data_IF_834581312013
#
_entry.id   IF_834581312013
#
_cell.length_a   1.000
_cell.length_b   1.000
_cell.length_c   1.000
_cell.angle_alpha   90.00
_cell.angle_beta   90.00
_cell.angle_gamma   90.00
#
_symmetry.space_group_name_H-M   'P 1'
#
loop_
_entity.id
_entity.type
_entity.pdbx_description
1 polymer ?
#
# COMPACT_ATOMS: atom_id res chain seq x y z
N UNK A 1 -7.57 -5.54 14.23
CA UNK A 1 -6.18 -5.48 14.92
C UNK A 1 -5.73 -4.40 15.11
N UNK A 2 -5.88 -3.37 14.45
CA UNK A 2 -5.69 -2.19 14.77
C UNK A 2 -5.62 -0.99 16.04
N UNK A 3 -6.39 -1.58 16.99
CA UNK A 3 -7.03 -1.05 18.30
C UNK A 3 -6.56 -1.74 19.10
N UNK A 4 -5.25 -3.02 18.79
CA UNK A 4 -4.55 -3.33 19.70
C UNK A 4 -3.30 -2.34 19.64
N UNK A 5 -3.32 -1.67 18.55
CA UNK A 5 -1.51 -0.93 18.46
C UNK A 5 -2.21 0.45 19.42
N UNK A 6 -3.21 0.72 19.57
CA UNK A 6 -4.11 1.71 20.18
C UNK A 6 -3.42 2.75 21.56
N UNK A 7 -2.98 1.15 21.84
CA UNK A 7 -1.80 1.62 23.34
C UNK A 7 -0.88 2.09 23.41
N UNK A 8 -0.42 2.12 22.12
CA UNK A 8 1.23 2.77 22.22
C UNK A 8 1.53 3.44 21.81
N UNK A 9 2.32 4.26 22.57
CA UNK A 9 2.17 6.42 22.21
C UNK A 9 2.68 6.45 20.75
N UNK A 10 3.72 5.50 20.51
CA UNK A 10 4.65 5.56 18.95
C UNK A 10 3.73 5.73 17.91
N UNK A 11 2.96 4.70 17.62
CA UNK A 11 1.36 4.28 16.96
C UNK A 11 0.92 5.37 16.35
N UNK A 12 0.27 5.96 18.23
CA UNK A 12 -0.89 6.85 17.91
C UNK A 12 -0.38 8.55 17.51
N UNK A 13 1.08 8.64 18.05
CA UNK A 13 2.16 10.10 17.55
C UNK A 13 1.83 9.90 15.64
N UNK A 14 1.86 8.65 15.26
CA UNK A 14 1.93 8.47 13.95
C UNK A 14 0.83 8.69 13.10
N UNK A 15 -0.21 7.85 14.02
CA UNK A 15 -1.60 8.38 13.10
C UNK A 15 -2.44 9.70 13.54
N UNK A 16 -1.90 10.22 14.44
CA UNK A 16 -2.12 12.07 14.42
C UNK A 16 -1.53 12.57 13.77
N UNK A 17 -0.20 12.83 13.18
CA UNK A 17 0.29 13.14 12.51
C UNK A 17 -0.13 12.95 11.02
N UNK A 18 -0.47 11.25 10.28
CA UNK A 18 -0.92 11.00 9.43
C UNK A 18 -2.44 11.91 9.61
N UNK A 19 -3.16 12.02 9.94
CA UNK A 19 -5.05 12.49 10.03
C UNK A 19 -4.50 14.09 10.20
N UNK A 20 -3.44 14.91 10.70
CA UNK A 20 -3.46 16.10 10.53
C UNK A 20 -3.09 16.65 9.52
N UNK A 21 -2.13 15.72 8.56
CA UNK A 21 -1.86 15.97 7.27
C UNK A 21 -2.75 15.94 6.66
N UNK A 22 -3.42 14.89 6.25
CA UNK A 22 -4.86 14.98 5.76
C UNK A 22 -5.81 15.66 6.01
N UNK A 23 -6.17 16.61 6.90
CA UNK A 23 -6.67 17.63 7.13
C UNK A 23 -6.16 18.68 6.93
N UNK A 24 -5.06 18.77 6.87
CA UNK A 24 -4.46 20.57 6.32
C UNK A 24 -4.14 20.02 5.00
N UNK A 25 -3.70 19.26 3.73
CA UNK A 25 -2.92 19.29 3.26
C UNK A 25 -4.23 18.34 1.89
N UNK A 26 -4.88 17.57 2.44
CA UNK A 26 -6.03 16.48 1.22
C UNK A 26 -5.35 15.62 0.71
N UNK A 27 -5.96 15.71 -0.62
CA UNK A 27 -5.71 15.04 -1.61
C UNK A 27 -3.76 15.10 -1.93
N UNK A 28 -3.55 16.48 -1.56
CA UNK A 28 -1.62 16.65 -2.38
C UNK A 28 -0.89 15.39 -1.14
N UNK A 29 -1.12 15.76 -0.08
CA UNK A 29 -0.60 14.96 1.07
C UNK A 29 -1.23 13.45 0.48
N UNK A 30 -2.03 12.53 0.49
CA UNK A 30 -2.67 11.55 0.25
C UNK A 30 -1.72 10.98 -1.18
N UNK A 31 -1.17 11.94 -2.18
CA UNK A 31 -0.22 11.60 -3.15
C UNK A 31 0.74 11.90 -3.30
N UNK A 32 1.42 12.30 -1.99
CA UNK A 32 2.89 12.64 -1.74
C UNK A 32 3.80 11.07 -1.42
N UNK A 33 4.88 11.78 -1.84
CA UNK A 33 5.97 11.22 -1.02
C UNK A 33 6.08 10.65 0.38
N UNK A 34 5.66 11.68 0.95
CA UNK A 34 5.60 12.10 2.74
C UNK A 34 4.26 10.93 3.04
N UNK A 35 3.40 10.73 2.73
CA UNK A 35 2.01 10.00 2.92
C UNK A 35 2.67 8.12 2.83
N UNK A 36 3.76 7.93 1.43
CA UNK A 36 4.23 6.92 1.39
C UNK A 36 4.95 6.93 2.29
N UNK A 37 6.22 6.92 3.18
CA UNK A 37 7.05 7.20 3.78
C UNK A 37 6.16 6.70 5.43
N UNK A 38 5.47 7.58 5.41
CA UNK A 38 4.39 7.28 6.85
C UNK A 38 3.65 6.21 6.44
N UNK A 39 3.07 5.39 5.77
CA UNK A 39 2.83 4.38 5.46
C UNK A 39 3.58 3.10 5.58
N UNK A 40 5.14 2.97 5.27
CA UNK A 40 6.19 1.90 5.23
C UNK A 40 6.42 2.11 7.01
N UNK A 41 6.14 3.75 7.35
CA UNK A 41 6.80 4.09 8.91
C UNK A 41 6.02 2.83 10.12
N UNK A 42 4.56 3.17 9.52
CA UNK A 42 3.54 2.64 10.57
C UNK A 42 3.63 1.33 10.13
N UNK A 43 3.79 0.58 9.15
CA UNK A 43 3.70 -0.87 8.79
C UNK A 43 5.20 -1.82 9.70
N UNK A 44 6.39 -1.05 9.90
CA UNK A 44 7.25 -0.99 10.53
C UNK A 44 7.34 -0.82 11.86
N UNK A 45 6.20 0.04 12.45
CA UNK A 45 6.21 0.36 13.90
C UNK A 45 5.23 -0.86 14.80
N UNK A 46 3.98 -1.33 13.34
CA UNK A 46 3.18 -2.34 13.72
C UNK A 46 3.95 -3.75 14.38
N UNK A 47 5.03 -3.57 12.76
CA UNK A 47 5.58 -5.11 13.11
C UNK A 47 6.87 -4.95 14.60
N UNK A 48 7.10 -4.31 14.77
CA UNK A 48 7.98 -3.90 15.77
C UNK A 48 7.21 -4.40 17.30
N UNK A 49 6.23 -3.07 17.37
CA UNK A 49 5.51 -3.52 18.58
C UNK A 49 4.53 -5.05 18.24
N UNK A 50 4.07 -5.94 17.77
CA UNK A 50 4.00 -6.36 18.17
C UNK A 50 5.02 -7.67 19.15
N UNK A 51 6.37 -7.54 18.94
CA UNK A 51 7.23 -7.90 19.43
C UNK A 51 7.02 -8.18 20.88
N UNK A 52 6.32 -7.02 21.57
CA UNK A 52 6.26 -6.68 22.70
C UNK A 52 4.81 -7.07 23.31
N UNK A 53 3.73 -7.78 22.68
CA UNK A 53 2.26 -8.18 22.95
C UNK A 53 2.86 -9.71 23.67
N UNK A 54 1.74 -9.80 24.58
CA UNK A 54 2.11 -11.18 25.81
C UNK A 54 1.14 -12.19 24.35
N UNK A 55 0.44 -11.96 23.56
CA UNK A 55 -0.28 -12.85 22.22
C UNK A 55 0.65 -12.79 20.77
N UNK A 56 1.70 -12.31 21.13
CA UNK A 56 3.18 -12.18 19.81
C UNK A 56 2.69 -13.22 18.70
N UNK A 57 2.33 -14.46 18.86
CA UNK A 57 2.44 -15.27 18.16
C UNK A 57 0.90 -15.60 17.42
N UNK A 58 0.27 -15.01 18.20
CA UNK A 58 -1.45 -14.86 17.28
C UNK A 58 -1.57 -13.58 16.50
N UNK A 59 -0.82 -12.72 17.33
CA UNK A 59 -0.80 -11.20 16.61
C UNK A 59 -0.04 -11.02 15.21
N UNK A 60 1.37 -11.82 15.67
CA UNK A 60 2.11 -12.02 13.93
C UNK A 60 1.71 -12.82 12.97
N UNK A 61 0.85 -13.79 13.20
CA UNK A 61 0.06 -14.84 12.10
C UNK A 61 -1.05 -13.56 11.53
N UNK A 62 -2.08 -12.62 12.38
CA UNK A 62 -3.10 -12.08 12.07
C UNK A 62 -2.55 -11.16 11.15
N UNK A 63 -1.52 -10.68 11.67
CA UNK A 63 -0.73 -9.27 10.83
C UNK A 63 -0.37 -9.84 9.76
N UNK A 64 0.39 -10.75 9.45
CA UNK A 64 1.17 -11.39 8.41
C UNK A 64 -0.35 -11.95 6.78
N UNK A 65 -1.38 -12.42 7.54
CA UNK A 65 -2.43 -12.61 6.59
C UNK A 65 -2.98 -11.35 6.01
N UNK A 66 -3.12 -10.68 6.96
CA UNK A 66 -3.83 -9.05 6.58
C UNK A 66 -2.78 -8.33 5.26
N UNK A 67 -1.39 -8.41 5.52
CA UNK A 67 -0.45 -8.03 4.63
C UNK A 67 -0.58 -8.55 3.18
N UNK A 68 -0.52 -10.15 3.61
CA UNK A 68 -0.40 -10.99 2.24
C UNK A 68 -1.72 -11.05 1.55
N UNK A 69 -2.97 -10.97 2.33
CA UNK A 69 -4.45 -10.36 1.84
C UNK A 69 -4.43 -9.12 0.42
N UNK A 70 -3.53 -8.11 1.52
CA UNK A 70 -3.20 -6.74 0.46
C UNK A 70 -2.55 -7.16 -0.40
N UNK A 71 -1.37 -7.69 -0.55
CA UNK A 71 -0.28 -8.06 -1.61
C UNK A 71 -1.01 -9.15 -3.03
N UNK A 72 -1.44 -10.01 -2.43
CA UNK A 72 -2.52 -10.64 -3.23
C UNK A 72 -3.55 -10.14 -4.17
N UNK A 73 -3.86 -9.22 -3.50
CA UNK A 73 -4.97 -8.03 -3.80
C UNK A 73 -4.73 -7.47 -5.08
N UNK A 74 -3.49 -7.15 -5.18
CA UNK A 74 -2.65 -5.94 -5.71
C UNK A 74 -1.70 -6.52 -6.68
N UNK A 75 -1.57 -7.90 -6.86
CA UNK A 75 -1.29 -8.98 -7.87
C UNK A 75 -1.96 -9.11 -8.46
N UNK A 76 -3.19 -9.45 -8.47
CA UNK A 76 -4.57 -9.98 -8.85
C UNK A 76 -5.10 -8.51 -9.90
N UNK A 77 -4.72 -7.90 -8.95
CA UNK A 77 -4.98 -5.99 -10.02
C UNK A 77 -4.36 -6.19 -11.03
N UNK A 78 -3.59 -6.34 -10.79
CA UNK A 78 -2.09 -5.91 -12.34
C UNK A 78 -2.43 -7.07 -13.29
N UNK A 79 -2.53 -8.54 -12.55
CA UNK A 79 -2.52 -9.51 -13.54
C UNK A 79 -3.97 -9.33 -14.51
N UNK A 80 -5.09 -8.76 -13.72
CA UNK A 80 -6.07 -8.40 -14.68
C UNK A 80 -6.35 -7.70 -15.40
N UNK A 81 -5.23 -6.45 -15.20
CA UNK A 81 -5.04 -5.57 -16.20
C UNK A 81 -4.43 -6.03 -17.46
N UNK A 82 -3.05 -6.76 -17.37
CA UNK A 82 -2.67 -7.28 -18.47
C UNK A 82 -3.25 -8.36 -19.12
N UNK A 83 -3.77 -9.33 -18.43
CA UNK A 83 -5.00 -10.22 -19.45
C UNK A 83 -5.51 -9.62 -20.07
N UNK A 84 -6.61 -8.19 -19.77
CA UNK A 84 -7.43 -7.55 -20.47
C UNK A 84 -6.73 -6.83 -21.32
N UNK A 85 -5.15 -6.33 -21.45
CA UNK A 85 -4.63 -5.53 -22.20
C UNK A 85 -3.94 -6.40 -23.25
N UNK A 86 -4.01 -7.62 -23.26
CA UNK A 86 -3.19 -8.53 -24.21
C UNK A 86 -4.36 -8.97 -25.52
N UNK A 87 -5.45 -8.53 -25.01
CA UNK A 87 -6.93 -9.36 -25.98
C UNK A 87 -7.62 -8.07 -26.46
N UNK A 88 -7.38 -6.67 -26.04
CA UNK A 88 -8.12 -5.61 -26.07
C UNK A 88 -7.42 -4.32 -26.32
N UNK A 89 -8.15 -3.69 -27.30
CA UNK A 89 -7.30 -2.50 -28.22
C UNK A 89 -7.82 -1.06 -27.69
N UNK A 90 -6.76 -0.73 -26.86
CA UNK A 90 -7.09 1.14 -26.40
C UNK A 90 -5.81 2.13 -26.78
N UNK A 91 -5.77 3.10 -26.94
CA UNK A 91 -4.91 4.08 -26.62
C UNK A 91 -4.31 4.58 -25.18
N UNK A 92 -5.58 4.27 -24.91
CA UNK A 92 -5.00 4.74 -22.90
C UNK A 92 -5.90 3.99 -22.32
N UNK A 93 -5.63 4.17 -20.61
CA UNK A 93 -6.39 3.70 -19.51
C UNK A 93 -6.33 4.22 -18.43
N UNK A 94 -6.80 4.42 -17.57
CA UNK A 94 -6.57 4.91 -16.66
C UNK A 94 -7.34 4.06 -14.78
N UNK A 95 -5.76 4.23 -14.51
CA UNK A 95 -6.18 2.90 -13.14
C UNK A 95 -6.30 3.90 -11.87
N UNK A 96 -7.10 3.77 -11.46
CA UNK A 96 -7.50 4.41 -9.58
C UNK A 96 -7.47 3.56 -8.48
N UNK A 97 -6.08 3.81 -7.64
CA UNK A 97 -5.81 3.29 -6.65
C UNK A 97 -5.73 4.22 -5.21
N UNK A 98 -6.47 3.47 -4.19
CA UNK A 98 -6.12 3.97 -2.52
C UNK A 98 -4.87 4.46 -2.54
N UNK A 99 -4.66 5.33 -1.88
CA UNK A 99 -3.46 5.98 -1.18
C UNK A 99 -2.43 5.51 -0.56
N UNK A 100 -2.88 3.93 -0.25
CA UNK A 100 -2.41 2.98 0.68
C UNK A 100 -1.50 1.86 -0.14
N UNK A 101 -2.35 1.62 -1.54
CA UNK A 101 -1.34 0.94 -2.42
C UNK A 101 -0.28 1.32 -3.18
N UNK A 102 -0.30 2.70 -3.36
CA UNK A 102 0.21 3.46 -4.40
C UNK A 102 1.95 3.17 -4.48
N UNK A 103 2.18 3.54 -3.34
CA UNK A 103 4.01 2.56 -3.33
C UNK A 103 4.03 1.17 -3.81
N UNK A 104 3.32 0.14 -3.34
CA UNK A 104 3.73 -1.11 -3.32
C UNK A 104 2.64 -1.69 -5.56
N UNK A 105 1.85 -1.01 -5.40
CA UNK A 105 1.77 -1.40 -6.77
C UNK A 105 3.12 -0.20 -7.87
N UNK A 106 3.30 0.72 -7.29
CA UNK A 106 3.99 1.40 -8.18
C UNK A 106 5.59 0.11 -8.70
N UNK A 107 5.67 -0.24 -7.42
CA UNK A 107 6.76 -1.15 -7.32
C UNK A 107 6.48 -2.31 -8.20
N UNK A 108 5.29 -3.14 -7.51
CA UNK A 108 4.68 -4.27 -8.35
C UNK A 108 4.74 -4.18 -10.34
N UNK A 109 4.39 -2.98 -10.50
CA UNK A 109 4.26 -2.67 -12.17
C UNK A 109 5.36 -2.61 -12.72
N UNK A 110 6.59 -2.25 -11.94
CA UNK A 110 8.04 -1.72 -12.60
C UNK A 110 8.41 -3.52 -12.21
N UNK A 111 8.12 -4.21 -11.46
CA UNK A 111 8.31 -6.14 -11.43
C UNK A 111 7.50 -6.54 -12.28
N UNK A 112 6.47 -6.61 -12.95
CA UNK A 112 5.46 -7.21 -13.76
C UNK A 112 5.95 -6.93 -15.11
N UNK A 113 6.06 -5.20 -15.12
CA UNK A 113 6.20 -4.99 -16.62
C UNK A 113 7.64 -5.75 -17.10
N UNK A 114 8.68 -5.55 -15.91
CA UNK A 114 10.29 -6.41 -16.78
C UNK A 114 10.09 -7.07 -16.95
N UNK A 115 8.67 -8.29 -16.68
CA UNK A 115 9.10 -10.18 -16.36
C UNK A 115 7.92 -10.20 -17.63
N UNK A 116 7.08 -10.06 -18.20
CA UNK A 116 6.20 -9.85 -19.12
C UNK A 116 6.30 -9.75 -20.51
N UNK A 117 6.14 -10.09 -21.27
CA UNK A 117 6.48 -10.23 -22.63
C UNK A 117 5.68 -9.10 -23.41
N UNK A 118 4.50 -8.74 -23.19
CA UNK A 118 3.51 -8.10 -23.31
C UNK A 118 3.92 -6.74 -22.50
N UNK A 119 4.35 -5.35 -22.47
CA UNK A 119 4.73 -4.52 -22.08
C UNK A 119 3.15 -3.58 -21.99
N UNK A 120 3.36 -2.80 -20.91
CA UNK A 120 2.13 -1.60 -20.88
C UNK A 120 3.44 -0.44 -20.66
N UNK A 121 3.14 0.81 -21.38
CA UNK A 121 3.78 1.97 -21.23
C UNK A 121 3.03 3.07 -19.56
N UNK A 122 3.70 2.60 -18.55
CA UNK A 122 3.31 2.77 -17.19
C UNK A 122 3.48 4.64 -17.26
N UNK A 123 2.72 5.23 -17.16
CA UNK A 123 3.03 6.82 -16.10
C UNK A 123 1.89 6.97 -15.04
N UNK A 124 2.98 7.31 -13.98
CA UNK A 124 2.49 8.03 -12.72
C UNK A 124 2.26 8.77 -12.48
N UNK A 125 0.95 9.53 -12.04
CA UNK A 125 0.45 10.90 -12.14
C UNK A 125 0.28 10.71 -10.56
N UNK A 126 0.27 12.47 -10.05
CA UNK A 126 0.61 12.47 -8.22
C UNK A 126 1.84 12.96 -7.97
N UNK A 127 2.58 13.85 -7.56
CA UNK A 127 3.26 14.46 -6.84
C UNK A 127 4.14 13.87 -6.51
#
# INVERSE_FOLDING_TARGET
MFAAFKKYKSYNELEAKQIKLAESDGYTFLNSKTYMDLQEEKKNIERNLIEFMLNKNQMLRIWNSFYEEHENREIQMLKNIYEYSKVNKYDKAIFTVGAGHRKSIMQKVQKTNSNEEFKLNWAFYGG
#
